data_IF_487957090243
#
_entry.id   IF_487957090243
#
_cell.length_a   1.000
_cell.length_b   1.000
_cell.length_c   1.000
_cell.angle_alpha   90.00
_cell.angle_beta   90.00
_cell.angle_gamma   90.00
#
_symmetry.space_group_name_H-M   'P 1'
#
loop_
_entity.id
_entity.type
_entity.pdbx_description
1 polymer ?
#
# COMPACT_ATOMS: atom_id res chain seq x y z
N UNK A 1 0.12 -21.46 -28.81
CA UNK A 1 0.93 -21.45 -27.41
C UNK A 1 1.06 -20.15 -27.31
N UNK A 2 1.62 -19.47 -27.70
CA UNK A 2 1.80 -17.82 -27.42
C UNK A 2 0.56 -16.91 -26.69
N UNK A 3 -0.63 -17.48 -27.82
CA UNK A 3 -1.82 -16.93 -27.48
C UNK A 3 -2.28 -17.24 -26.38
N UNK A 4 -1.75 -18.15 -25.72
CA UNK A 4 -2.78 -19.48 -24.41
C UNK A 4 -1.84 -18.43 -23.50
N UNK A 5 -0.64 -18.42 -23.56
CA UNK A 5 0.10 -17.64 -22.81
C UNK A 5 -0.02 -16.27 -22.54
N UNK A 6 -0.34 -15.29 -23.56
CA UNK A 6 -0.94 -14.17 -23.00
C UNK A 6 -2.11 -14.14 -22.52
N UNK A 7 -3.36 -15.07 -22.49
CA UNK A 7 -4.65 -15.37 -22.37
C UNK A 7 -4.00 -15.04 -20.77
N UNK A 8 -3.83 -16.27 -20.36
CA UNK A 8 -3.05 -16.76 -18.78
C UNK A 8 -2.59 -15.51 -18.34
N UNK A 9 -1.78 -15.03 -18.84
CA UNK A 9 -0.89 -13.36 -18.08
C UNK A 9 -2.09 -12.24 -17.56
N UNK A 10 -3.06 -12.11 -19.18
CA UNK A 10 -3.95 -11.27 -18.53
C UNK A 10 -4.98 -11.58 -17.96
N UNK A 11 -5.33 -12.65 -17.80
CA UNK A 11 -6.41 -13.68 -16.63
C UNK A 11 -6.66 -13.38 -14.84
N UNK A 12 -4.54 -13.77 -15.10
CA UNK A 12 -3.72 -13.41 -13.38
C UNK A 12 -3.32 -12.23 -13.36
N UNK A 13 -3.53 -11.09 -14.16
CA UNK A 13 -3.26 -9.69 -13.92
C UNK A 13 -4.39 -8.62 -13.51
N UNK A 14 -5.56 -9.17 -14.20
CA UNK A 14 -6.99 -9.14 -14.02
C UNK A 14 -7.35 -9.55 -12.31
N UNK A 15 -7.05 -11.24 -11.95
CA UNK A 15 -7.35 -11.67 -10.43
C UNK A 15 -6.36 -10.93 -9.82
N UNK A 16 -5.50 -10.09 -9.93
CA UNK A 16 -4.35 -9.47 -9.40
C UNK A 16 -4.98 -7.75 -9.08
N UNK A 17 -5.31 -7.70 -10.06
CA UNK A 17 -6.15 -6.14 -9.85
C UNK A 17 -7.33 -5.96 -9.23
N UNK A 18 -8.22 -7.17 -9.35
CA UNK A 18 -9.63 -7.32 -8.40
C UNK A 18 -9.07 -7.61 -6.87
N UNK A 19 -7.90 -8.23 -6.23
CA UNK A 19 -7.31 -8.27 -5.38
C UNK A 19 -6.96 -7.11 -4.67
N UNK A 20 -5.91 -6.34 -5.03
CA UNK A 20 -5.22 -4.89 -5.23
C UNK A 20 -6.42 -4.40 -5.01
N UNK A 21 -7.85 -3.67 -5.73
CA UNK A 21 -8.98 -2.94 -5.57
C UNK A 21 -9.76 -3.32 -4.63
N UNK A 22 -9.89 -4.60 -3.89
CA UNK A 22 -10.60 -5.05 -3.01
C UNK A 22 -10.23 -4.99 -1.66
N UNK A 23 -8.33 -4.69 -1.40
CA UNK A 23 -7.53 -4.52 -0.93
C UNK A 23 -7.97 -2.88 -0.32
N UNK A 24 -7.66 -2.00 -0.83
CA UNK A 24 -7.99 -0.71 -1.19
C UNK A 24 -9.46 -0.21 -0.89
N UNK A 25 -10.33 -1.00 -1.31
CA UNK A 25 -11.74 -0.35 -0.52
C UNK A 25 -11.71 -0.89 0.55
N UNK A 26 -11.10 -2.24 1.19
CA UNK A 26 -11.05 -1.85 2.37
C UNK A 26 -10.88 -1.48 3.41
N UNK A 27 -9.70 -1.02 2.97
CA UNK A 27 -9.05 -0.27 3.85
C UNK A 27 -9.44 1.54 4.22
N UNK A 28 -9.77 1.78 2.99
CA UNK A 28 -10.69 2.98 2.93
C UNK A 28 -11.85 2.74 3.81
N UNK A 29 -12.60 1.80 3.61
CA UNK A 29 -13.94 1.86 4.04
C UNK A 29 -13.26 1.40 5.99
N UNK A 30 -12.25 1.07 6.28
CA UNK A 30 -11.65 1.00 7.44
C UNK A 30 -11.32 2.25 8.38
N UNK A 31 -10.46 3.03 7.20
CA UNK A 31 -10.22 4.42 7.78
C UNK A 31 -11.65 5.35 8.04
N UNK A 32 -12.54 5.33 6.78
CA UNK A 32 -13.71 6.13 7.37
C UNK A 32 -14.46 5.75 8.48
N UNK A 33 -14.11 4.18 8.71
CA UNK A 33 -15.19 3.80 9.94
C UNK A 33 -14.03 4.27 11.13
N UNK A 34 -12.99 4.31 10.92
CA UNK A 34 -11.92 5.15 12.11
C UNK A 34 -11.85 6.47 12.09
N UNK A 35 -12.73 7.02 11.15
CA UNK A 35 -12.81 8.80 11.06
C UNK A 35 -14.08 8.72 11.99
N UNK A 36 -14.86 8.33 11.71
CA UNK A 36 -16.41 8.18 12.32
C UNK A 36 -16.21 7.69 13.64
N UNK A 37 -15.01 6.69 14.53
CA UNK A 37 -15.07 6.65 15.77
C UNK A 37 -14.47 8.07 16.71
N UNK A 38 -13.94 8.28 15.75
CA UNK A 38 -13.05 9.84 16.07
C UNK A 38 -13.85 10.83 16.45
N UNK A 39 -14.83 11.07 15.84
CA UNK A 39 -15.96 11.97 16.06
C UNK A 39 -16.66 11.83 16.74
N UNK A 40 -17.15 10.68 17.47
CA UNK A 40 -17.96 9.74 18.53
C UNK A 40 -17.21 10.02 19.86
N UNK A 41 -15.77 9.74 19.62
CA UNK A 41 -14.98 10.35 21.03
C UNK A 41 -14.71 11.38 21.04
N UNK A 42 -14.64 12.70 20.32
CA UNK A 42 -14.58 13.59 20.65
C UNK A 42 -16.15 14.47 20.56
N UNK A 43 -17.21 14.30 20.50
CA UNK A 43 -18.49 14.60 20.74
C UNK A 43 -18.69 13.85 22.30
N UNK A 44 -18.15 12.96 22.88
CA UNK A 44 -18.38 12.38 24.37
C UNK A 44 -18.01 13.35 25.46
N UNK A 45 -18.54 14.13 26.17
CA UNK A 45 -18.78 14.94 26.77
C UNK A 45 -18.87 14.37 28.53
N UNK A 46 -18.39 14.34 29.43
CA UNK A 46 -18.89 14.26 30.99
C UNK A 46 -17.63 12.71 31.60
N UNK A 47 -17.59 13.20 33.08
CA UNK A 47 -16.66 12.19 33.56
C UNK A 47 -16.67 10.54 33.58
N UNK A 48 -18.11 10.48 33.36
CA UNK A 48 -18.57 9.01 32.93
C UNK A 48 -18.35 8.29 31.56
N UNK A 49 -17.85 8.75 30.93
CA UNK A 49 -17.27 8.80 29.45
C UNK A 49 -16.42 7.63 29.17
N UNK A 50 -15.29 7.90 30.23
CA UNK A 50 -13.85 7.41 30.20
C UNK A 50 -14.13 5.94 29.78
N UNK A 51 -14.49 5.10 30.71
CA UNK A 51 -14.28 3.78 29.89
C UNK A 51 -14.66 3.71 28.10
N UNK A 52 -16.25 3.81 27.64
CA UNK A 52 -16.32 3.98 26.41
C UNK A 52 -14.97 4.75 25.82
N UNK A 53 -14.24 6.18 26.22
CA UNK A 53 -13.50 6.50 25.11
C UNK A 53 -12.35 5.27 25.30
N UNK A 54 -11.86 4.47 26.37
CA UNK A 54 -10.76 3.57 26.20
C UNK A 54 -11.42 2.34 25.39
N UNK A 55 -12.71 2.11 25.14
CA UNK A 55 -12.89 0.86 24.37
C UNK A 55 -13.19 1.46 23.37
N UNK A 56 -12.93 2.44 22.49
CA UNK A 56 -13.35 3.29 20.83
C UNK A 56 -11.45 3.31 20.87
N UNK A 57 -11.01 3.54 21.57
CA UNK A 57 -9.00 3.41 21.33
C UNK A 57 -8.55 2.15 21.34
N UNK A 58 -9.18 0.99 22.09
CA UNK A 58 -8.59 -0.53 21.44
C UNK A 58 -9.19 -0.85 19.97
N UNK A 59 -10.77 -0.65 19.90
CA UNK A 59 -11.35 -0.64 18.55
C UNK A 59 -10.56 -0.01 17.43
N UNK A 60 -9.74 1.17 17.80
CA UNK A 60 -9.05 2.15 16.60
C UNK A 60 -7.63 1.32 16.12
N UNK A 61 -6.98 0.56 17.35
CA UNK A 61 -5.95 -0.23 17.25
C UNK A 61 -6.30 -1.34 16.58
N UNK A 62 -6.90 -1.72 16.50
CA UNK A 62 -7.46 -3.32 16.18
C UNK A 62 -7.87 -2.70 14.85
N UNK A 63 -8.45 -1.87 14.44
CA UNK A 63 -8.71 -1.44 12.95
C UNK A 63 -7.19 -1.19 12.45
N UNK A 64 -6.19 -0.66 12.92
CA UNK A 64 -4.62 0.29 12.71
C UNK A 64 -4.13 -1.25 12.45
N UNK A 65 -4.62 -2.55 13.08
CA UNK A 65 -3.74 -3.98 13.30
C UNK A 65 -4.19 -4.73 11.90
N UNK A 66 -5.76 -5.14 11.36
CA UNK A 66 -6.47 -5.13 10.28
C UNK A 66 -5.81 -4.59 8.86
N UNK A 67 -5.76 -3.45 9.12
CA UNK A 67 -5.17 -2.42 7.74
C UNK A 67 -3.90 -3.18 7.59
N UNK A 68 -2.75 -3.14 8.48
CA UNK A 68 -1.48 -3.83 8.24
C UNK A 68 -1.23 -5.16 8.12
N UNK A 69 -2.19 -6.10 8.05
CA UNK A 69 -2.06 -7.80 8.06
C UNK A 69 -1.23 -7.93 7.04
N UNK A 70 -0.25 -8.59 7.47
CA UNK A 70 1.26 -9.09 6.13
C UNK A 70 0.96 -10.04 5.87
N UNK A 71 -0.67 -11.30 5.71
CA UNK A 71 -0.74 -12.20 4.77
C UNK A 71 -1.11 -12.10 3.39
N UNK A 72 -2.19 -11.02 3.66
CA UNK A 72 -2.45 -10.65 2.14
C UNK A 72 -1.73 -10.01 1.33
N UNK A 73 -0.89 -8.87 2.21
CA UNK A 73 0.19 -8.36 1.32
C UNK A 73 0.94 -9.24 0.94
N UNK A 74 1.32 -10.31 1.70
CA UNK A 74 2.33 -11.65 0.73
C UNK A 74 1.62 -12.38 -0.18
N UNK A 75 0.67 -12.46 -0.50
CA UNK A 75 0.29 -12.83 -1.37
C UNK A 75 -0.16 -12.09 -2.68
N UNK A 76 -0.58 -10.50 -2.42
CA UNK A 76 -0.27 -9.66 -3.05
C UNK A 76 1.49 -9.86 -4.04
N UNK A 77 2.56 -9.39 -2.94
CA UNK A 77 3.59 -9.89 -3.44
C UNK A 77 4.00 -10.91 -4.07
N UNK A 78 3.96 -12.30 -3.73
CA UNK A 78 3.56 -13.50 -4.51
C UNK A 78 3.09 -13.40 -6.12
N UNK A 79 1.82 -13.00 -5.90
CA UNK A 79 1.29 -12.94 -6.97
C UNK A 79 1.74 -11.72 -8.08
N UNK A 80 2.06 -10.29 -7.39
CA UNK A 80 2.77 -9.47 -8.38
C UNK A 80 4.24 -9.85 -8.81
N UNK A 81 5.12 -11.19 -8.12
CA UNK A 81 6.06 -12.29 -8.63
C UNK A 81 6.12 -12.87 -10.05
N UNK A 82 4.59 -13.13 -9.67
CA UNK A 82 4.46 -14.34 -11.26
C UNK A 82 4.19 -13.24 -12.29
N UNK A 83 4.53 -12.13 -12.58
CA UNK A 83 3.62 -11.18 -13.66
C UNK A 83 4.92 -10.31 -13.90
N UNK A 84 5.74 -9.84 -12.54
CA UNK A 84 6.97 -8.47 -12.87
C UNK A 84 8.23 -9.43 -12.08
N UNK A 85 8.19 -10.21 -13.13
CA UNK A 85 9.37 -11.44 -13.04
C UNK A 85 10.53 -11.44 -11.67
N UNK A 86 9.79 -11.48 -10.48
CA UNK A 86 9.99 -11.77 -8.65
C UNK A 86 10.79 -10.04 -8.49
N UNK A 87 9.65 -9.18 -8.91
CA UNK A 87 10.38 -7.01 -8.81
C UNK A 87 9.81 -7.31 -7.19
N UNK A 88 9.20 -8.06 -6.16
CA UNK A 88 9.25 -7.68 -5.10
C UNK A 88 10.27 -8.14 -4.40
N UNK A 89 10.39 -9.19 -4.67
CA UNK A 89 11.59 -10.40 -4.29
C UNK A 89 13.18 -9.31 -4.79
N UNK A 90 13.26 -9.03 -6.09
CA UNK A 90 14.14 -8.24 -5.88
C UNK A 90 14.81 -7.05 -4.94
N UNK A 91 13.47 -6.26 -4.97
CA UNK A 91 13.24 -5.37 -4.39
C UNK A 91 13.63 -5.60 -2.90
N UNK A 92 13.16 -6.38 -2.23
CA UNK A 92 13.60 -6.51 -0.76
C UNK A 92 14.76 -7.30 -0.35
N UNK A 93 15.46 -7.99 -1.44
CA UNK A 93 16.72 -8.01 -1.58
C UNK A 93 17.86 -7.41 -1.60
N UNK A 94 17.39 -6.10 -2.22
CA UNK A 94 18.36 -5.05 -2.77
C UNK A 94 17.83 -3.86 -1.83
N UNK A 95 16.85 -3.73 -1.26
CA UNK A 95 16.24 -2.85 -0.57
C UNK A 95 15.70 -2.86 1.17
N UNK A 96 16.32 -4.04 1.83
CA UNK A 96 15.34 -4.79 2.66
C UNK A 96 15.01 -3.67 3.87
N UNK A 97 15.57 -2.89 4.05
CA UNK A 97 15.29 -1.69 5.20
C UNK A 97 13.79 -0.63 4.63
N UNK A 98 13.28 -1.16 3.43
CA UNK A 98 11.85 -0.33 3.49
C UNK A 98 10.67 -1.05 3.80
N UNK A 99 9.65 -0.13 4.61
CA UNK A 99 8.91 -0.30 5.28
C UNK A 99 7.31 -1.31 4.00
N UNK A 100 6.60 -1.37 4.77
CA UNK A 100 5.80 -2.00 3.96
C UNK A 100 4.76 -0.84 3.01
N UNK A 101 4.68 0.10 3.47
CA UNK A 101 4.03 0.84 2.69
C UNK A 101 4.88 1.70 1.50
N UNK A 102 6.54 1.46 1.66
CA UNK A 102 7.26 2.17 0.82
C UNK A 102 7.87 0.59 -0.14
N UNK A 103 7.54 -0.72 0.27
CA UNK A 103 7.34 -1.42 -0.63
C UNK A 103 6.04 -1.57 -1.87
N UNK A 104 5.13 -0.98 -1.39
CA UNK A 104 3.93 -1.00 -1.91
C UNK A 104 3.67 0.03 -2.89
N UNK A 105 4.50 1.31 -2.25
CA UNK A 105 4.69 2.63 -3.49
C UNK A 105 5.61 1.89 -4.62
N UNK A 106 6.31 1.19 -4.44
CA UNK A 106 7.14 0.83 -5.24
C UNK A 106 6.66 -0.14 -6.38
N UNK A 107 5.77 -0.77 -5.81
CA UNK A 107 4.83 -1.64 -6.92
C UNK A 107 3.77 -1.22 -7.71
N UNK A 108 3.47 0.29 -7.20
CA UNK A 108 2.17 1.38 -8.02
C UNK A 108 2.93 1.87 -8.75
N UNK A 109 4.57 2.54 -8.60
CA UNK A 109 5.36 2.91 -9.41
C UNK A 109 5.39 1.81 -10.66
N UNK A 110 5.91 0.83 -10.31
CA UNK A 110 6.38 -0.56 -11.58
C UNK A 110 4.75 -0.68 -12.60
N UNK A 111 3.49 -0.32 -11.75
CA UNK A 111 2.69 -0.04 -12.69
C UNK A 111 2.12 1.07 -13.35
N UNK A 112 2.70 1.47 -13.18
CA UNK A 112 3.16 3.17 -13.73
C UNK A 112 1.52 4.03 -13.06
N UNK A 113 1.03 3.95 -12.36
CA UNK A 113 -0.06 4.49 -11.42
C UNK A 113 0.23 5.85 -11.38
N UNK A 114 -0.52 6.72 -11.34
CA UNK A 114 0.20 8.45 -11.13
C UNK A 114 -0.08 8.87 -9.79
N UNK A 115 0.60 9.60 -9.46
CA UNK A 115 0.51 9.93 -7.75
C UNK A 115 -1.17 9.98 -7.31
N UNK A 116 -1.97 10.43 -8.33
CA UNK A 116 -3.62 10.35 -7.66
C UNK A 116 -4.05 9.21 -7.65
N UNK A 117 -3.45 8.27 -8.45
CA UNK A 117 -4.32 7.05 -8.20
C UNK A 117 -3.47 6.29 -6.87
N UNK A 118 -2.45 6.75 -6.62
CA UNK A 118 -1.65 5.95 -5.38
C UNK A 118 -2.38 6.56 -4.08
N UNK A 119 -2.35 7.72 -3.97
CA UNK A 119 -2.74 8.48 -2.68
C UNK A 119 -3.90 7.79 -2.13
N UNK A 120 -5.14 7.16 -2.90
CA UNK A 120 -6.28 6.69 -2.04
C UNK A 120 -5.59 5.15 -2.04
N UNK A 121 -5.10 4.44 -2.53
CA UNK A 121 -5.00 3.20 -2.59
C UNK A 121 -3.43 2.76 -1.04
N UNK A 122 -2.64 3.89 -0.97
CA UNK A 122 -1.80 3.98 0.78
C UNK A 122 -3.03 4.97 1.82
N UNK A 123 -3.77 5.48 1.55
CA UNK A 123 -4.69 6.13 2.57
C UNK A 123 -3.85 7.03 3.04
N UNK A 124 -3.29 7.94 2.23
CA UNK A 124 -2.73 9.14 1.82
C UNK A 124 -2.61 10.53 1.14
N UNK A 125 -2.32 11.38 1.61
CA UNK A 125 -2.87 12.89 0.79
C UNK A 125 -1.71 12.59 -0.49
N UNK A 126 -2.27 13.00 -1.75
CA UNK A 126 -0.54 13.37 -2.78
C UNK A 126 0.55 13.74 -2.15
N UNK A 127 0.71 15.03 -1.53
CA UNK A 127 2.02 15.24 -0.85
C UNK A 127 2.30 14.38 0.09
N UNK A 128 1.71 13.23 0.39
CA UNK A 128 2.25 12.36 1.36
C UNK A 128 2.93 11.36 0.09
N UNK A 129 2.36 10.93 -1.03
CA UNK A 129 2.76 9.93 -2.37
C UNK A 129 4.42 11.29 -2.35
N UNK A 130 4.61 12.21 -2.84
CA UNK A 130 5.59 12.48 -2.71
C UNK A 130 6.63 13.00 -1.79
N UNK A 131 6.26 12.95 -0.49
CA UNK A 131 7.23 12.49 0.50
C UNK A 131 7.31 11.16 0.44
N UNK A 132 6.92 10.31 0.39
CA UNK A 132 7.46 8.44 -0.19
C UNK A 132 8.56 8.64 -0.93
N UNK A 133 7.94 9.25 -2.24
CA UNK A 133 9.17 8.93 -3.75
C UNK A 133 9.95 10.17 -3.52
N UNK A 134 9.68 10.49 -2.02
CA UNK A 134 11.51 11.89 -2.02
C UNK A 134 12.47 10.71 -1.23
N UNK A 135 11.81 10.27 0.04
CA UNK A 135 12.19 9.41 0.95
C UNK A 135 13.08 8.38 0.07
N UNK A 136 12.25 7.70 -0.75
CA UNK A 136 12.53 6.43 -1.41
C UNK A 136 13.46 6.64 -2.40
N UNK A 137 13.94 7.95 -3.11
CA UNK A 137 14.90 8.34 -3.84
C UNK A 137 16.04 8.57 -2.88
N UNK A 138 16.26 9.11 -1.57
CA UNK A 138 17.71 8.94 -0.67
C UNK A 138 17.45 7.77 -0.24
N UNK A 139 16.70 6.89 0.15
CA UNK A 139 16.68 5.37 0.47
C UNK A 139 17.80 4.74 -0.60
N UNK A 140 17.25 4.87 -1.76
CA UNK A 140 18.16 4.17 -3.13
C UNK A 140 19.16 4.84 -4.26
N UNK A 141 19.92 5.63 -3.09
CA UNK A 141 21.04 6.61 -3.04
C UNK A 141 21.07 7.20 -4.57
N UNK A 142 19.37 7.64 -5.41
CA UNK A 142 19.68 8.03 -6.47
C UNK A 142 20.15 9.22 -6.72
N UNK A 143 20.93 9.75 -8.17
CA UNK A 143 21.45 10.60 -8.23
C UNK A 143 20.29 11.79 -8.87
N UNK A 144 20.65 12.94 -8.59
CA UNK A 144 19.34 14.19 -9.70
C UNK A 144 18.93 13.52 -10.33
N UNK A 145 19.50 13.41 -11.53
CA UNK A 145 18.94 13.19 -13.11
C UNK A 145 18.56 11.71 -13.51
N UNK A 146 18.82 10.55 -11.92
CA UNK A 146 17.77 9.43 -12.08
C UNK A 146 16.71 9.78 -11.74
N UNK A 147 15.66 8.64 -12.69
CA UNK A 147 14.80 8.84 -11.98
C UNK A 147 14.08 7.81 -11.43
N UNK A 148 13.25 7.71 -10.00
CA UNK A 148 12.92 6.91 -9.26
C UNK A 148 12.28 5.55 -9.98
N UNK A 149 11.49 5.77 -10.87
CA UNK A 149 10.59 4.73 -11.88
C UNK A 149 11.45 4.11 -12.66
N UNK A 150 12.00 4.69 -13.60
CA UNK A 150 13.56 4.41 -14.15
C UNK A 150 14.36 2.97 -13.45
N UNK A 151 14.75 3.47 -11.93
CA UNK A 151 15.27 3.08 -11.46
C UNK A 151 14.49 1.66 -11.18
N UNK A 152 13.18 1.99 -10.60
CA UNK A 152 12.39 0.45 -10.48
C UNK A 152 12.13 -0.43 -11.68
N UNK A 153 12.34 -0.05 -13.15
CA UNK A 153 12.28 -0.47 -14.00
C UNK A 153 13.45 -1.17 -14.48
N UNK A 154 14.42 -0.55 -14.46
CA UNK A 154 15.90 -1.45 -14.99
C UNK A 154 16.95 -2.00 -13.97
N UNK A 155 16.83 -1.43 -12.78
CA UNK A 155 17.71 -1.70 -11.63
C UNK A 155 17.04 -3.01 -10.60
N UNK A 156 15.41 -3.11 -11.07
CA UNK A 156 14.87 -3.99 -9.58
C UNK A 156 14.49 -4.76 -10.60
#
# INVERSE_FOLDING_TARGET
>A
EKEKLEYDLQHKSQEMANLMINFVRKNEMLTEIKADLYKVVSSMKGDGTRDAKQMLLVVNNKIDANIQSDELLKRIEDQFDLIHNNFMKHLGEKHPDLSLNERMMCAYLKMNLSSKEIAPLLNISIRGVETIRYRLRKKFELERDEGLTEYLNTKI
#
